data_IF_128779593346
#
_entry.id   IF_128779593346
#
_cell.length_a   1.000
_cell.length_b   1.000
_cell.length_c   1.000
_cell.angle_alpha   90.00
_cell.angle_beta   90.00
_cell.angle_gamma   90.00
#
_symmetry.space_group_name_H-M   'P 1'
#
loop_
_entity.id
_entity.type
_entity.pdbx_description
1 polymer ?
#
# COMPACT_ATOMS: atom_id res chain seq x y z
N UNK A 1 22.22 13.78 7.84
CA UNK A 1 20.63 14.25 7.51
C UNK A 1 20.14 12.77 8.03
N UNK A 2 18.99 13.29 8.59
CA UNK A 2 17.81 11.98 8.75
C UNK A 2 17.29 11.54 7.49
N UNK A 3 17.63 10.01 7.56
CA UNK A 3 17.09 9.69 5.75
C UNK A 3 15.63 10.29 5.84
N UNK A 4 15.07 10.16 4.92
CA UNK A 4 13.65 10.32 4.87
C UNK A 4 12.74 9.18 5.43
N UNK A 5 11.98 8.83 6.34
CA UNK A 5 11.43 8.06 6.27
C UNK A 5 9.75 7.71 5.31
N UNK A 6 9.87 6.65 4.62
CA UNK A 6 8.61 6.70 4.05
C UNK A 6 7.42 6.23 4.63
N UNK A 7 6.65 6.24 4.82
CA UNK A 7 5.46 5.50 5.86
C UNK A 7 4.45 4.62 5.28
N UNK A 8 4.53 5.12 3.15
CA UNK A 8 3.96 3.85 2.48
C UNK A 8 4.86 3.23 1.65
N UNK A 9 4.73 1.96 1.53
CA UNK A 9 5.41 1.20 0.96
C UNK A 9 5.06 0.12 -0.03
N UNK A 10 5.09 0.30 -1.34
CA UNK A 10 4.60 -0.32 -2.81
C UNK A 10 4.80 -1.68 -2.48
N UNK A 11 4.32 -2.26 -2.49
CA UNK A 11 4.27 -3.93 -2.27
C UNK A 11 4.38 -4.65 -3.40
N UNK A 12 3.05 -4.11 -4.20
CA UNK A 12 3.13 -4.95 -5.38
C UNK A 12 2.31 -4.20 -6.27
N UNK A 13 2.91 -4.49 -7.69
CA UNK A 13 1.56 -3.26 -9.10
C UNK A 13 1.98 -4.57 -10.10
N UNK A 14 1.12 -4.06 -10.73
CA UNK A 14 0.97 -4.61 -12.05
C UNK A 14 0.43 -3.72 -13.24
N UNK A 15 0.53 -3.91 -14.47
CA UNK A 15 -0.35 -2.90 -15.59
C UNK A 15 0.75 -2.34 -15.45
N UNK A 16 0.71 -1.88 -17.26
CA UNK A 16 1.54 -1.11 -17.31
C UNK A 16 1.05 0.53 -18.15
N UNK A 17 -0.61 0.62 -18.15
CA UNK A 17 -1.18 2.00 -19.09
C UNK A 17 -2.22 2.31 -17.32
N UNK A 18 -2.75 0.73 -17.29
CA UNK A 18 -3.52 1.08 -16.43
C UNK A 18 -3.52 0.62 -15.57
N UNK A 19 -2.91 0.66 -13.95
CA UNK A 19 -1.93 -0.11 -13.25
C UNK A 19 -3.11 -0.10 -11.73
N UNK A 20 -2.63 -1.47 -11.18
CA UNK A 20 -2.77 -1.44 -10.33
C UNK A 20 -1.72 -1.53 -8.82
N UNK A 21 -1.87 -1.61 -7.65
CA UNK A 21 -0.68 -0.62 -6.91
C UNK A 21 -1.40 -1.73 -5.63
N UNK A 22 -0.72 -2.12 -4.81
CA UNK A 22 -0.96 -2.48 -3.37
C UNK A 22 0.10 -1.48 -2.27
N UNK A 23 -0.08 -0.68 -1.54
CA UNK A 23 0.98 -0.17 -0.51
C UNK A 23 0.40 -0.18 1.06
N UNK A 24 1.44 -0.14 1.38
CA UNK A 24 0.89 -0.77 2.86
C UNK A 24 1.84 0.32 3.76
N UNK A 25 0.87 1.06 5.16
CA UNK A 25 1.50 1.92 5.49
C UNK A 25 2.25 1.02 6.66
N UNK A 26 3.01 1.63 6.57
CA UNK A 26 4.21 0.57 8.05
C UNK A 26 3.65 1.15 9.57
N UNK A 27 3.16 2.50 9.61
CA UNK A 27 2.39 1.89 11.13
C UNK A 27 1.61 1.64 11.41
N UNK A 28 0.66 1.32 10.51
CA UNK A 28 -0.18 0.42 11.27
C UNK A 28 -0.29 -0.90 10.41
N UNK A 29 0.07 -1.49 9.24
CA UNK A 29 0.43 -2.44 8.18
C UNK A 29 -0.63 -2.27 7.45
N UNK A 30 -1.57 -1.72 7.63
CA UNK A 30 -3.34 -1.56 7.02
C UNK A 30 -2.30 -2.03 5.34
N UNK A 31 -2.99 -2.21 4.48
CA UNK A 31 -2.69 -2.61 3.25
C UNK A 31 -3.95 -1.73 2.16
N UNK A 32 -3.45 -0.82 1.34
CA UNK A 32 -4.32 -0.44 0.45
C UNK A 32 -4.41 -0.49 -1.28
N UNK A 33 -5.76 -0.89 -1.56
CA UNK A 33 -4.70 -0.88 -3.36
C UNK A 33 -5.28 0.69 -4.14
N UNK A 34 -5.14 0.91 -4.66
CA UNK A 34 -4.59 1.89 -5.54
C UNK A 34 -4.80 1.48 -7.12
N UNK A 35 -5.92 2.37 -7.56
CA UNK A 35 -6.08 1.81 -9.31
C UNK A 35 -6.27 3.25 -10.22
N UNK A 36 -5.30 3.29 -11.20
CA UNK A 36 -4.85 3.95 -12.04
C UNK A 36 -5.35 3.99 -13.38
N UNK A 37 -6.12 4.63 -14.03
CA UNK A 37 -6.31 4.37 -15.26
C UNK A 37 -6.48 5.60 -15.92
N UNK A 38 -5.67 5.67 -16.96
CA UNK A 38 -4.95 7.66 -17.56
C UNK A 38 -4.65 8.30 -16.75
N UNK A 39 -5.52 9.43 -16.81
CA UNK A 39 -5.01 10.69 -15.56
C UNK A 39 -6.20 10.15 -14.43
N UNK A 40 -7.09 9.33 -14.32
CA UNK A 40 -8.09 8.95 -13.21
C UNK A 40 -7.13 8.00 -12.25
N UNK A 41 -7.52 8.39 -11.02
CA UNK A 41 -6.56 7.08 -9.80
C UNK A 41 -7.55 7.23 -8.46
N UNK A 42 -7.67 6.10 -8.20
CA UNK A 42 -8.39 6.12 -6.79
C UNK A 42 -7.54 4.74 -5.71
N UNK A 43 -8.53 5.33 -4.33
CA UNK A 43 -7.30 4.95 -2.97
C UNK A 43 -8.76 3.97 -2.84
N UNK A 44 -8.26 2.60 -2.24
CA UNK A 44 -8.99 1.85 -1.39
C UNK A 44 -8.88 1.39 -0.55
N UNK A 45 -9.12 0.87 1.01
CA UNK A 45 -8.71 -0.28 2.00
C UNK A 45 -8.66 -1.67 1.25
N UNK A 46 -7.43 -2.09 1.50
CA UNK A 46 -7.74 -3.87 0.89
C UNK A 46 -8.92 -4.86 1.70
N UNK A 47 -9.66 -5.54 1.81
CA UNK A 47 -9.98 -5.83 2.34
C UNK A 47 -10.15 -7.65 2.42
N UNK A 48 -10.24 -8.07 3.55
CA UNK A 48 -9.99 -9.13 3.55
C UNK A 48 -11.66 -9.80 3.37
N UNK A 49 -11.76 -11.21 2.88
CA UNK A 49 -12.79 -11.15 2.67
C UNK A 49 -14.06 -11.27 3.69
N UNK A 50 -13.64 -11.37 5.32
CA UNK A 50 -15.06 -11.43 5.89
C UNK A 50 -14.87 -9.23 6.10
N UNK A 51 -14.46 -8.43 5.61
CA UNK A 51 -14.73 -6.95 5.57
C UNK A 51 -13.76 -6.41 6.76
N UNK A 52 -12.89 -7.77 7.06
CA UNK A 52 -11.70 -6.56 7.73
C UNK A 52 -10.57 -5.97 6.70
N UNK A 53 -9.79 -5.14 7.72
CA UNK A 53 -9.29 -4.72 6.55
C UNK A 53 -7.56 -5.50 6.29
N UNK A 54 -7.02 -5.75 5.77
CA UNK A 54 -5.62 -6.52 5.63
C UNK A 54 -4.73 -5.92 6.50
N UNK A 55 -4.08 -6.28 6.95
CA UNK A 55 -3.14 -5.92 7.99
C UNK A 55 -1.85 -6.96 7.87
N UNK A 56 -0.45 -6.37 7.38
CA UNK A 56 0.54 -6.95 7.15
C UNK A 56 1.67 -6.75 8.00
N UNK A 57 1.69 -7.42 8.99
CA UNK A 57 3.09 -7.20 10.14
C UNK A 57 3.98 -6.74 9.67
N UNK A 58 4.51 -5.30 9.73
CA UNK A 58 5.87 -5.06 9.14
C UNK A 58 7.15 -5.41 10.35
N UNK A 59 8.09 -5.70 9.46
CA UNK A 59 9.37 -6.37 10.52
C UNK A 59 9.94 -4.74 11.19
N UNK A 60 10.74 -5.00 11.87
CA UNK A 60 11.09 -3.64 12.31
C UNK A 60 12.23 -3.25 11.50
N UNK A 61 13.00 -3.71 10.77
CA UNK A 61 13.86 -3.00 10.13
C UNK A 61 12.99 -2.25 8.94
N UNK A 62 12.01 -2.10 8.41
CA UNK A 62 11.00 -1.28 8.19
C UNK A 62 10.81 -0.13 9.04
N UNK A 63 11.00 -0.30 10.05
CA UNK A 63 10.35 0.75 11.20
C UNK A 63 11.48 1.58 11.71
N UNK A 64 11.57 2.33 11.63
CA UNK A 64 12.92 3.04 11.83
C UNK A 64 12.32 4.08 13.20
#
# INVERSE_FOLDING_TARGET
>A
MAKKQERFIKTWSDGAFGSNEIWVDKQTGVNYLFHASGYAGGLTVLLNRDGTPVVTPIPKEYDE
#
